data_IF_198971163312
#
_entry.id   IF_198971163312
#
_cell.length_a   1.000
_cell.length_b   1.000
_cell.length_c   1.000
_cell.angle_alpha   90.00
_cell.angle_beta   90.00
_cell.angle_gamma   90.00
#
_symmetry.space_group_name_H-M   'P 1'
#
loop_
_entity.id
_entity.type
_entity.pdbx_description
1 polymer ?
#
# COMPACT_ATOMS: atom_id res chain seq x y z
N UNK A 1 -26.91 -12.38 -4.97
CA UNK A 1 -25.28 -12.13 -5.19
C UNK A 1 -24.84 -12.22 -6.75
N UNK A 2 -24.60 -11.26 -8.20
CA UNK A 2 -24.35 -11.76 -9.10
C UNK A 2 -22.67 -12.31 -9.19
N UNK A 3 -22.49 -13.21 -10.36
CA UNK A 3 -21.52 -13.77 -10.58
C UNK A 3 -20.39 -12.82 -10.69
N UNK A 4 -20.08 -11.84 -11.11
CA UNK A 4 -19.36 -10.85 -10.79
C UNK A 4 -18.83 -10.66 -9.80
N UNK A 5 -19.40 -10.28 -8.69
CA UNK A 5 -19.30 -9.70 -7.22
C UNK A 5 -18.33 -10.99 -6.80
N UNK A 6 -18.57 -12.19 -6.29
CA UNK A 6 -17.84 -13.64 -6.29
C UNK A 6 -16.56 -13.24 -6.95
N UNK A 7 -16.37 -13.40 -8.02
CA UNK A 7 -14.93 -13.59 -8.45
C UNK A 7 -14.03 -11.97 -8.68
N UNK A 8 -14.33 -10.74 -8.33
CA UNK A 8 -14.57 -9.88 -7.59
C UNK A 8 -13.41 -10.20 -6.07
N UNK A 9 -14.38 -10.78 -5.40
CA UNK A 9 -14.07 -11.14 -3.96
C UNK A 9 -13.08 -12.10 -3.63
N UNK A 10 -13.06 -13.03 -4.76
CA UNK A 10 -12.01 -13.97 -4.44
C UNK A 10 -11.01 -13.79 -5.24
N UNK A 11 -10.53 -12.19 -6.06
CA UNK A 11 -9.39 -11.94 -6.01
C UNK A 11 -8.73 -11.24 -5.60
N UNK A 12 -9.99 -10.11 -4.41
CA UNK A 12 -9.26 -9.66 -3.34
C UNK A 12 -9.11 -10.40 -2.11
N UNK A 13 -9.50 -11.72 -2.20
CA UNK A 13 -8.89 -12.86 -0.83
C UNK A 13 -7.42 -12.88 -1.39
N UNK A 14 -7.28 -13.28 -2.66
CA UNK A 14 -5.73 -13.47 -3.25
C UNK A 14 -5.63 -12.57 -3.26
N UNK A 15 -5.19 -11.54 -3.48
CA UNK A 15 -4.56 -10.18 -3.39
C UNK A 15 -4.33 -9.96 -1.90
N UNK A 16 -4.90 -10.03 -0.61
CA UNK A 16 -4.89 -10.48 0.79
C UNK A 16 -3.37 -11.27 0.89
N UNK A 17 -3.47 -12.04 0.57
CA UNK A 17 -2.57 -13.21 1.04
C UNK A 17 -0.88 -12.26 0.95
N UNK A 18 -0.80 -11.22 -0.23
CA UNK A 18 0.69 -11.15 -0.29
C UNK A 18 0.71 -9.76 -0.30
N UNK A 19 -0.58 -8.61 -0.25
CA UNK A 19 -0.53 -7.61 -0.50
C UNK A 19 -1.88 -6.82 0.73
N UNK A 20 -1.46 -6.97 1.53
CA UNK A 20 -2.68 -6.99 2.67
C UNK A 20 -3.30 -5.51 2.73
N UNK A 21 -4.87 -5.35 2.95
CA UNK A 21 -5.03 -3.95 3.17
C UNK A 21 -4.70 -3.48 4.17
N UNK A 22 -4.02 -1.99 4.10
CA UNK A 22 -3.11 -0.98 4.76
C UNK A 22 -4.65 -0.54 5.53
N UNK A 23 -4.11 -1.32 6.66
CA UNK A 23 -4.68 -1.78 8.41
C UNK A 23 -4.73 -0.17 9.10
N UNK A 24 -5.90 0.65 9.85
CA UNK A 24 -5.37 1.78 10.15
C UNK A 24 -5.67 3.16 9.26
N UNK A 25 -5.99 4.04 10.05
CA UNK A 25 -6.09 5.78 9.90
C UNK A 25 -5.20 6.49 8.96
N UNK A 26 -5.53 6.97 7.74
CA UNK A 26 -4.15 7.79 7.38
C UNK A 26 -3.92 8.62 8.70
N UNK A 27 -4.44 9.15 9.63
CA UNK A 27 -4.31 9.65 10.94
C UNK A 27 -3.61 9.17 11.82
N UNK A 28 -3.47 7.40 11.74
CA UNK A 28 -2.79 6.90 12.89
C UNK A 28 -1.26 6.99 12.58
N UNK A 29 -1.21 7.02 10.93
CA UNK A 29 0.13 6.78 10.10
C UNK A 29 1.25 8.08 10.15
N UNK A 30 0.03 8.83 10.10
CA UNK A 30 0.82 10.48 10.29
C UNK A 30 0.93 10.59 11.71
N UNK A 31 0.16 10.58 13.19
CA UNK A 31 0.95 10.74 14.48
C UNK A 31 2.32 9.60 14.74
N UNK A 32 2.04 8.55 14.56
CA UNK A 32 3.15 7.36 14.33
C UNK A 32 4.35 8.23 13.43
N UNK A 33 4.14 8.67 12.43
CA UNK A 33 5.69 9.11 12.00
C UNK A 33 5.94 10.47 12.68
N UNK A 34 4.87 11.04 13.14
CA UNK A 34 5.44 12.36 13.88
C UNK A 34 6.23 12.17 15.51
N UNK A 35 5.67 11.02 15.96
CA UNK A 35 6.02 10.88 17.25
C UNK A 35 7.27 10.47 17.16
N UNK A 36 7.57 8.98 16.19
CA UNK A 36 9.16 9.14 15.71
C UNK A 36 10.03 9.94 15.34
N UNK A 37 9.64 11.05 14.58
CA UNK A 37 10.36 12.40 14.57
C UNK A 37 10.65 13.26 15.71
N UNK A 38 9.67 13.28 16.95
CA UNK A 38 9.93 13.83 18.02
C UNK A 38 10.97 13.10 18.38
N UNK A 39 11.14 11.71 18.80
CA UNK A 39 12.17 11.09 19.36
C UNK A 39 13.28 11.47 18.52
N UNK A 40 13.12 11.37 18.07
CA UNK A 40 14.59 11.43 16.88
C UNK A 40 15.13 13.00 17.31
N UNK A 41 14.49 14.10 16.93
CA UNK A 41 14.80 15.54 17.13
C UNK A 41 15.09 15.37 18.51
N UNK A 42 14.76 14.86 19.65
CA UNK A 42 14.94 15.04 21.59
C UNK A 42 16.66 14.57 21.29
N UNK A 43 16.61 12.71 21.02
CA UNK A 43 17.76 12.47 20.49
C UNK A 43 19.27 13.13 19.83
N UNK A 44 18.53 13.52 18.70
CA UNK A 44 19.99 14.70 18.15
C UNK A 44 20.01 15.69 19.06
N UNK A 45 18.99 16.36 20.11
CA UNK A 45 19.25 17.60 20.85
C UNK A 45 20.20 17.04 21.61
N UNK A 46 19.88 16.00 22.45
CA UNK A 46 20.80 15.60 23.42
C UNK A 46 21.88 14.87 23.40
N UNK A 47 22.37 14.33 21.75
CA UNK A 47 24.12 13.87 21.84
C UNK A 47 24.53 15.23 20.80
N UNK A 48 23.94 15.89 19.92
CA UNK A 48 24.56 17.34 19.51
C UNK A 48 24.56 18.69 20.28
N UNK A 49 24.05 18.78 21.33
CA UNK A 49 23.70 19.76 21.98
C UNK A 49 23.23 20.98 21.19
N UNK A 50 21.94 20.50 20.31
CA UNK A 50 21.17 21.11 19.55
C UNK A 50 19.95 21.94 19.89
N UNK A 51 19.74 22.72 20.00
CA UNK A 51 18.97 23.86 21.09
C UNK A 51 17.52 23.82 20.78
N UNK A 52 16.93 23.12 20.02
CA UNK A 52 15.79 23.21 18.83
C UNK A 52 14.62 24.60 19.59
N UNK A 53 14.88 25.10 20.26
CA UNK A 53 13.64 25.79 21.43
C UNK A 53 13.93 27.01 20.45
N UNK A 54 15.42 27.54 20.21
CA UNK A 54 16.02 28.51 19.65
C UNK A 54 15.76 28.52 17.93
N UNK A 55 15.31 27.82 17.85
CA UNK A 55 15.22 27.55 16.54
C UNK A 55 13.72 26.61 15.93
N UNK A 56 13.01 27.53 16.45
CA UNK A 56 11.26 26.78 16.73
C UNK A 56 10.70 26.84 14.92
N UNK A 57 11.16 27.12 13.77
CA UNK A 57 10.59 27.25 12.79
C UNK A 57 11.38 25.45 11.85
N UNK A 58 13.00 25.39 12.45
CA UNK A 58 13.65 24.48 12.12
C UNK A 58 12.95 23.02 12.62
N UNK A 59 12.59 23.46 13.51
CA UNK A 59 11.80 22.12 14.28
C UNK A 59 10.61 21.75 14.09
N UNK A 60 10.05 22.77 13.81
CA UNK A 60 8.52 22.97 13.23
C UNK A 60 8.43 22.32 11.96
N UNK A 61 9.46 22.78 11.03
CA UNK A 61 9.70 22.10 9.58
C UNK A 61 9.84 21.01 9.44
N UNK A 62 10.73 20.27 10.62
CA UNK A 62 10.70 18.94 10.17
C UNK A 62 9.96 18.06 10.69
N UNK A 63 9.11 18.13 12.00
CA UNK A 63 7.97 17.17 12.55
C UNK A 63 7.30 17.40 11.17
N UNK A 64 7.05 18.50 10.48
CA UNK A 64 5.83 18.37 9.17
C UNK A 64 6.29 17.55 7.93
N UNK A 65 7.67 17.62 7.70
CA UNK A 65 8.41 16.66 6.71
C UNK A 65 8.15 15.46 7.19
N UNK A 66 8.31 14.90 8.20
CA UNK A 66 8.20 14.14 9.01
C UNK A 66 6.64 12.91 9.38
N UNK A 67 5.45 14.47 9.15
CA UNK A 67 3.99 13.50 8.96
C UNK A 67 3.83 13.37 8.04
N UNK A 68 4.31 14.53 6.96
CA UNK A 68 4.43 14.20 5.46
C UNK A 68 4.49 13.44 4.56
N UNK A 69 5.72 12.60 5.25
CA UNK A 69 6.63 11.30 4.87
C UNK A 69 5.44 10.11 5.79
N UNK A 70 5.23 9.78 6.38
CA UNK A 70 4.22 8.97 7.29
C UNK A 70 3.26 9.06 5.91
N UNK A 71 2.34 10.05 5.66
CA UNK A 71 1.23 10.26 5.03
C UNK A 71 1.58 9.53 3.43
N UNK A 72 3.29 9.78 3.05
CA UNK A 72 3.28 9.29 1.77
C UNK A 72 3.99 7.54 1.51
N UNK A 73 3.87 7.15 2.77
CA UNK A 73 4.20 5.58 3.05
C UNK A 73 2.84 5.61 3.10
N UNK A 74 1.83 5.68 3.68
CA UNK A 74 0.22 5.21 3.23
C UNK A 74 -0.17 5.09 2.14
N UNK A 75 -0.10 6.63 1.49
CA UNK A 75 -0.48 6.68 -0.25
C UNK A 75 0.19 5.44 -0.96
N UNK A 76 1.98 5.17 -0.42
CA UNK A 76 2.70 4.02 -1.51
C UNK A 76 1.91 2.71 -1.05
N UNK A 77 1.81 2.19 0.23
CA UNK A 77 1.14 0.94 0.13
C UNK A 77 -0.13 0.85 -0.40
N UNK A 78 -0.97 1.76 -0.23
CA UNK A 78 -2.24 2.26 -0.99
C UNK A 78 -2.23 1.65 -2.07
N UNK A 79 -1.41 2.38 -3.12
CA UNK A 79 -1.35 1.93 -4.40
C UNK A 79 -0.73 0.91 -4.70
N UNK A 80 0.19 0.48 -4.04
CA UNK A 80 1.14 -1.36 -4.07
C UNK A 80 -0.26 -2.22 -4.01
N UNK A 81 -1.27 -2.14 -2.70
CA UNK A 81 -2.11 -2.68 -2.44
C UNK A 81 -3.53 -2.97 -3.87
N UNK A 82 -3.59 -1.80 -4.48
CA UNK A 82 -4.82 -1.27 -5.76
C UNK A 82 -4.08 -2.47 -6.96
N UNK A 83 -2.78 -2.26 -6.70
CA UNK A 83 -2.17 -2.64 -8.27
C UNK A 83 -1.91 -4.49 -8.11
N UNK A 84 -1.65 -4.68 -6.83
CA UNK A 84 -1.94 -6.23 -6.54
C UNK A 84 -3.68 -6.74 -7.00
N UNK A 85 -4.74 -6.00 -6.29
CA UNK A 85 -5.81 -6.14 -6.96
C UNK A 85 -5.78 -6.59 -8.33
N UNK A 86 -5.90 -5.21 -9.21
CA UNK A 86 -5.62 -5.01 -10.63
C UNK A 86 -5.29 -5.86 -11.19
N UNK A 87 -3.97 -6.49 -10.84
CA UNK A 87 -2.94 -7.44 -11.34
C UNK A 87 -3.54 -8.68 -11.26
N UNK A 88 -4.21 -9.37 -10.27
CA UNK A 88 -4.91 -11.07 -10.06
C UNK A 88 -6.25 -11.05 -10.72
N UNK A 89 -6.60 -9.60 -10.94
CA UNK A 89 -8.09 -9.34 -11.50
C UNK A 89 -7.93 -9.97 -12.81
N UNK A 90 -6.56 -8.86 -13.97
CA UNK A 90 -6.38 -9.25 -15.16
C UNK A 90 -6.04 -10.41 -15.12
N UNK A 91 -5.49 -11.47 -14.00
CA UNK A 91 -4.81 -12.56 -14.79
C UNK A 91 -5.71 -13.83 -14.82
N UNK A 92 -6.55 -13.33 -13.83
CA UNK A 92 -7.69 -14.42 -13.70
C UNK A 92 -8.85 -14.32 -14.94
N UNK A 93 -9.08 -13.01 -15.72
CA UNK A 93 -9.80 -12.75 -16.57
C UNK A 93 -9.36 -13.20 -18.15
N UNK A 94 -7.58 -13.45 -18.05
CA UNK A 94 -7.15 -14.11 -19.12
C UNK A 94 -7.13 -15.43 -18.33
N UNK A 95 -6.66 -16.52 -17.67
CA UNK A 95 -6.94 -17.45 -17.45
C UNK A 95 -8.37 -18.06 -17.94
N UNK A 96 -9.24 -16.95 -17.90
CA UNK A 96 -10.72 -17.73 -17.90
C UNK A 96 -10.96 -17.67 -19.70
N UNK A 97 -10.03 -16.48 -20.89
CA UNK A 97 -10.66 -16.50 -21.65
C UNK A 97 -9.73 -17.94 -22.92
N UNK A 98 -8.56 -18.00 -22.05
CA UNK A 98 -7.47 -19.45 -22.48
C UNK A 98 -8.35 -20.55 -22.47
N UNK A 99 -9.03 -20.48 -21.40
CA UNK A 99 -9.75 -22.28 -21.36
C UNK A 99 -11.63 -22.05 -21.83
N UNK A 100 -11.68 -20.90 -22.62
CA UNK A 100 -12.86 -21.06 -23.59
C UNK A 100 -11.91 -20.79 -25.26
N UNK A 101 -10.60 -20.62 -25.27
CA UNK A 101 -10.18 -20.61 -26.21
C UNK A 101 -9.34 -22.23 -26.92
N UNK A 102 -10.09 -23.24 -26.15
CA UNK A 102 -9.52 -24.45 -26.47
C UNK A 102 -9.80 -24.80 -27.94
N UNK A 103 -8.68 -24.80 -28.70
CA UNK A 103 -9.19 -25.26 -29.75
C UNK A 103 -9.40 -26.47 -30.54
N UNK A 104 -11.09 -26.55 -31.25
CA UNK A 104 -11.07 -27.78 -31.73
C UNK A 104 -10.45 -28.53 -32.13
N UNK A 105 -9.16 -29.19 -31.99
CA UNK A 105 -8.56 -29.95 -32.59
C UNK A 105 -9.50 -30.71 -33.09
N UNK A 106 -9.55 -30.49 -34.89
CA UNK A 106 -10.08 -31.64 -35.70
C UNK A 106 -9.48 -32.98 -35.37
N UNK A 107 -10.88 -33.72 -35.17
CA UNK A 107 -10.57 -35.26 -35.07
C UNK A 107 -9.76 -35.60 -36.51
N UNK A 108 -8.59 -36.16 -36.03
CA UNK A 108 -8.04 -36.05 -37.62
C UNK A 108 -8.51 -37.92 -38.11
N UNK A 109 -9.81 -37.84 -38.75
CA UNK A 109 -10.03 -38.77 -39.37
C UNK A 109 -8.91 -39.87 -39.59
N UNK A 110 -8.45 -40.79 -39.56
CA UNK A 110 -7.36 -41.75 -40.28
C UNK A 110 -8.34 -43.25 -40.54
#
# INVERSE_FOLDING_TARGET
>A
MTKENTRRQEARNAAALYAPAPNGSMLTHAIVGFSIAVMLMFAIAGFYGVDFFRLPMLAASLALVAGLAGIATNRVRTRRNRRAIENEYQSRARRQSSLHEEPRRPLRKT
#
